data_IF_328030694536
#
_entry.id   IF_328030694536
#
_cell.length_a   1.000
_cell.length_b   1.000
_cell.length_c   1.000
_cell.angle_alpha   90.00
_cell.angle_beta   90.00
_cell.angle_gamma   90.00
#
_symmetry.space_group_name_H-M   'P 1'
#
loop_
_entity.id
_entity.type
_entity.pdbx_description
1 polymer ?
#
# COMPACT_ATOMS: atom_id res chain seq x y z
N UNK A 1 13.41 17.94 -13.10
CA UNK A 1 15.13 17.77 -13.79
C UNK A 1 15.21 16.56 -14.31
N UNK A 2 15.10 16.42 -15.61
CA UNK A 2 15.00 14.79 -16.23
C UNK A 2 16.30 13.80 -15.93
N UNK A 3 17.14 14.37 -15.35
CA UNK A 3 18.29 13.78 -14.47
C UNK A 3 17.29 12.83 -13.56
N UNK A 4 16.24 13.66 -11.91
CA UNK A 4 15.74 13.05 -11.35
C UNK A 4 14.53 12.54 -11.47
N UNK A 5 13.94 12.78 -12.95
CA UNK A 5 12.82 12.06 -13.32
C UNK A 5 13.09 10.53 -13.94
N UNK A 6 14.38 10.41 -14.28
CA UNK A 6 15.14 8.87 -14.89
C UNK A 6 15.54 8.13 -13.47
N UNK A 7 16.15 8.74 -12.57
CA UNK A 7 16.28 8.04 -11.58
C UNK A 7 15.31 8.27 -10.63
N UNK A 8 14.05 8.48 -10.66
CA UNK A 8 13.27 7.85 -9.92
C UNK A 8 11.68 6.93 -10.83
N UNK A 9 12.06 7.00 -12.11
CA UNK A 9 11.82 6.11 -12.73
C UNK A 9 12.39 4.31 -12.39
N UNK A 10 13.80 4.59 -12.83
CA UNK A 10 14.98 3.81 -12.29
C UNK A 10 14.34 2.93 -10.75
N UNK A 11 13.62 3.60 -9.75
CA UNK A 11 13.48 3.72 -8.28
C UNK A 11 12.20 2.70 -8.76
N UNK A 12 11.17 3.44 -9.56
CA UNK A 12 10.26 2.52 -10.01
C UNK A 12 10.28 1.05 -10.04
N UNK A 13 10.79 1.06 -11.07
CA UNK A 13 11.12 -0.74 -11.86
C UNK A 13 11.76 -1.39 -10.96
N UNK A 14 12.73 -0.86 -9.70
CA UNK A 14 12.98 -1.52 -8.47
C UNK A 14 12.16 -1.45 -7.34
N UNK A 15 10.95 -1.22 -7.69
CA UNK A 15 10.09 -1.10 -6.77
C UNK A 15 9.12 -2.22 -7.21
N UNK A 16 8.49 -2.49 -8.32
CA UNK A 16 7.50 -3.09 -9.06
C UNK A 16 8.34 -4.83 -8.60
N UNK A 17 9.85 -4.95 -9.60
CA UNK A 17 10.80 -5.94 -9.42
C UNK A 17 10.90 -6.80 -7.64
N UNK A 18 10.98 -5.72 -7.12
CA UNK A 18 10.58 -6.02 -5.31
C UNK A 18 9.51 -7.05 -5.18
N UNK A 19 8.56 -6.63 -5.66
CA UNK A 19 7.07 -7.14 -5.79
C UNK A 19 6.96 -9.17 -5.62
N UNK A 20 7.78 -9.25 -6.91
CA UNK A 20 7.56 -10.82 -7.22
C UNK A 20 8.82 -11.58 -6.56
N UNK A 21 9.89 -10.72 -5.80
CA UNK A 21 11.18 -11.03 -4.78
C UNK A 21 10.00 -10.77 -3.30
N UNK A 22 9.47 -10.31 -2.62
CA UNK A 22 8.87 -10.41 -1.37
C UNK A 22 7.75 -11.41 -1.46
N UNK A 23 6.77 -12.01 -2.59
CA UNK A 23 6.43 -13.08 -2.87
C UNK A 23 6.95 -14.45 -2.26
N UNK A 24 8.81 -14.05 -3.29
CA UNK A 24 9.58 -15.47 -3.22
C UNK A 24 10.02 -15.35 -1.45
N UNK A 25 10.11 -14.69 -0.91
CA UNK A 25 10.77 -14.28 0.35
C UNK A 25 9.72 -14.81 1.34
N UNK A 26 8.81 -14.69 1.33
CA UNK A 26 7.44 -14.93 1.68
C UNK A 26 7.16 -16.66 2.15
N UNK A 27 7.37 -17.29 0.63
CA UNK A 27 7.41 -19.07 0.23
C UNK A 27 8.53 -19.04 0.94
N UNK A 28 9.88 -18.87 1.30
CA UNK A 28 11.15 -19.05 1.00
C UNK A 28 11.16 -18.57 3.13
N UNK A 29 10.05 -18.68 3.56
CA UNK A 29 9.97 -18.72 5.30
C UNK A 29 11.25 -17.09 5.81
N UNK A 30 10.60 -16.17 5.25
CA UNK A 30 12.00 -14.95 5.50
C UNK A 30 10.95 -13.46 5.70
N UNK A 31 9.77 -13.82 6.38
CA UNK A 31 8.94 -12.55 6.21
C UNK A 31 9.60 -11.40 6.66
N UNK A 32 10.39 -10.93 7.51
CA UNK A 32 10.82 -10.03 8.31
C UNK A 32 12.12 -9.62 7.25
N UNK A 33 12.51 -10.06 6.00
CA UNK A 33 13.28 -9.37 5.09
C UNK A 33 12.75 -8.53 3.81
N UNK A 34 11.51 -9.66 4.02
CA UNK A 34 10.35 -8.81 2.52
C UNK A 34 9.76 -7.58 3.24
N UNK A 35 9.24 -7.65 4.66
CA UNK A 35 8.92 -6.50 5.74
C UNK A 35 10.28 -5.01 5.34
N UNK A 36 11.09 -5.45 5.51
CA UNK A 36 11.97 -4.19 5.89
C UNK A 36 12.01 -3.59 4.43
N UNK A 37 12.26 -4.45 2.90
CA UNK A 37 12.19 -4.05 1.60
C UNK A 37 11.27 -3.40 1.29
N UNK A 38 9.68 -4.04 1.59
CA UNK A 38 8.46 -3.38 1.11
C UNK A 38 8.07 -2.11 1.80
N UNK A 39 8.50 -1.92 3.31
CA UNK A 39 8.98 -0.92 4.24
C UNK A 39 9.91 0.64 3.77
N UNK A 40 10.81 -0.07 3.00
CA UNK A 40 11.96 0.97 2.45
C UNK A 40 11.10 1.57 0.73
N UNK A 41 10.05 0.90 0.31
CA UNK A 41 9.13 1.54 -0.79
C UNK A 41 8.25 2.18 -0.66
N UNK A 42 7.51 1.98 0.61
CA UNK A 42 6.17 2.76 0.93
C UNK A 42 7.05 4.00 1.68
N UNK A 43 8.32 3.98 1.98
CA UNK A 43 8.86 5.53 2.15
C UNK A 43 9.00 6.34 1.11
N UNK A 44 9.69 5.65 0.14
CA UNK A 44 9.79 6.25 -1.04
C UNK A 44 8.36 6.81 -2.02
N UNK A 45 7.70 6.08 -1.83
CA UNK A 45 6.44 6.44 -2.10
C UNK A 45 5.84 7.71 -1.66
N UNK A 46 5.88 7.50 -0.26
CA UNK A 46 5.15 8.89 0.56
C UNK A 46 6.17 10.25 0.59
N UNK A 47 7.25 9.83 0.64
CA UNK A 47 8.40 10.79 -0.12
C UNK A 47 7.72 11.54 -1.50
N UNK A 48 7.36 10.90 -2.35
CA UNK A 48 7.31 11.28 -3.56
C UNK A 48 5.85 12.05 -3.16
N UNK A 49 4.47 11.96 -2.80
CA UNK A 49 3.63 12.69 -2.55
C UNK A 49 2.75 12.90 -3.72
N UNK A 50 3.07 12.20 -4.45
CA UNK A 50 1.86 12.34 -6.12
C UNK A 50 2.00 10.62 -6.20
N UNK A 51 0.59 10.45 -7.65
CA UNK A 51 -0.44 9.26 -7.87
C UNK A 51 0.86 8.45 -8.38
N UNK A 52 1.69 7.49 -8.05
CA UNK A 52 2.54 6.84 -9.60
C UNK A 52 2.01 5.56 -9.53
N UNK A 53 2.33 4.85 -10.77
CA UNK A 53 2.12 3.75 -11.46
C UNK A 53 2.51 2.99 -10.69
N UNK A 54 1.69 2.01 -9.87
CA UNK A 54 2.63 0.95 -9.21
C UNK A 54 2.31 1.02 -7.64
N UNK A 55 1.69 2.33 -7.54
CA UNK A 55 1.41 2.38 -6.09
C UNK A 55 0.35 1.50 -5.14
N UNK A 56 -0.44 0.70 -6.01
CA UNK A 56 -1.33 -0.05 -5.21
C UNK A 56 -0.44 -1.65 -5.36
N UNK A 57 0.36 -1.90 -5.94
CA UNK A 57 1.39 -3.01 -5.68
C UNK A 57 2.53 -2.58 -4.90
N UNK A 58 3.23 -2.08 -4.47
CA UNK A 58 4.36 -1.41 -3.61
C UNK A 58 3.27 -1.51 -1.61
N UNK A 59 1.99 -1.01 -1.73
CA UNK A 59 0.85 -1.12 -0.94
C UNK A 59 0.66 -2.54 -0.74
N UNK A 60 -0.09 -3.18 -1.59
CA UNK A 60 0.20 -4.78 -1.39
C UNK A 60 1.17 -5.60 -0.79
N UNK A 61 1.73 -5.49 -1.12
CA UNK A 61 3.27 -5.94 -1.00
C UNK A 61 3.56 -5.95 0.49
N UNK A 62 3.68 -4.69 0.92
CA UNK A 62 3.55 -4.33 2.45
C UNK A 62 2.73 -4.54 3.22
N UNK A 63 1.51 -5.04 2.84
CA UNK A 63 0.82 -5.49 3.65
C UNK A 63 0.47 -7.05 3.92
N UNK A 64 0.96 -7.24 2.85
CA UNK A 64 0.90 -9.24 2.94
C UNK A 64 2.40 -9.46 3.74
N UNK A 65 3.34 -9.11 3.60
CA UNK A 65 4.89 -8.89 4.21
C UNK A 65 4.20 -8.38 5.71
N UNK A 66 3.52 -7.76 6.36
CA UNK A 66 3.30 -7.41 7.45
C UNK A 66 2.16 -8.35 7.83
N UNK A 67 1.48 -9.36 7.10
CA UNK A 67 0.51 -10.12 7.37
C UNK A 67 1.76 -11.58 7.93
N UNK A 68 2.66 -11.74 7.02
CA UNK A 68 3.63 -12.77 7.04
C UNK A 68 4.52 -12.61 8.19
N UNK A 69 4.43 -11.36 9.22
CA UNK A 69 5.73 -11.22 10.22
C UNK A 69 4.24 -11.31 11.46
N UNK A 70 3.33 -11.65 11.22
CA UNK A 70 2.38 -11.44 12.47
C UNK A 70 1.63 -9.99 13.06
N UNK A 71 2.29 -9.17 12.61
CA UNK A 71 1.88 -7.61 13.20
C UNK A 71 0.99 -6.98 12.67
N UNK A 72 -0.60 -7.45 13.35
CA UNK A 72 -1.48 -7.48 12.81
C UNK A 72 -1.72 -5.75 13.30
N UNK A 73 -1.61 -5.24 13.95
CA UNK A 73 -1.51 -3.63 14.50
C UNK A 73 -0.95 -2.97 13.00
N UNK A 74 -0.36 -2.99 12.59
CA UNK A 74 0.95 -2.32 11.49
C UNK A 74 -0.04 -2.53 10.38
N UNK A 75 -0.30 -3.75 10.26
CA UNK A 75 -1.65 -4.60 8.78
C UNK A 75 -2.66 -3.63 8.92
N UNK A 76 -3.22 -3.48 9.55
CA UNK A 76 -4.14 -2.77 9.90
C UNK A 76 -4.22 -1.50 9.43
N UNK A 77 -3.15 -0.96 10.04
CA UNK A 77 -2.72 0.67 9.91
C UNK A 77 -2.09 0.77 7.87
N UNK A 78 -1.35 -0.61 7.71
CA UNK A 78 -1.33 0.08 5.95
C UNK A 78 -2.42 -0.48 5.29
N UNK A 79 -2.82 -1.67 5.73
CA UNK A 79 -4.77 -1.97 5.36
C UNK A 79 -5.36 -0.58 4.81
N UNK A 80 -5.82 -0.09 5.87
CA UNK A 80 -6.57 1.23 5.94
C UNK A 80 -6.22 2.15 5.07
N UNK A 81 -4.29 2.19 4.94
CA UNK A 81 -4.00 3.57 4.18
C UNK A 81 -4.59 3.16 2.63
N UNK A 82 -4.41 1.60 2.09
CA UNK A 82 -3.90 1.55 1.11
C UNK A 82 -5.51 1.66 0.30
N UNK A 83 -6.79 0.78 1.31
CA UNK A 83 -8.25 0.95 1.10
C UNK A 83 -8.47 2.67 0.68
N UNK A 84 -7.92 3.57 1.55
CA UNK A 84 -8.21 4.81 1.42
C UNK A 84 -7.69 5.48 0.12
N UNK A 85 -6.69 5.08 -0.21
CA UNK A 85 -5.52 5.38 -1.21
C UNK A 85 -6.22 4.41 -2.45
N UNK A 86 -6.66 3.73 -2.52
CA UNK A 86 -7.33 2.79 -3.81
C UNK A 86 -8.60 3.67 -3.91
N UNK A 87 -10.14 3.88 -3.13
CA UNK A 87 -11.01 4.64 -3.16
C UNK A 87 -10.96 6.04 -3.92
N UNK A 88 -10.35 6.61 -3.40
CA UNK A 88 -9.29 8.33 -3.22
C UNK A 88 -9.20 8.39 -5.36
N UNK A 89 -8.58 7.27 -5.15
CA UNK A 89 -7.71 7.15 -7.10
C UNK A 89 -9.59 6.96 -7.79
N UNK A 90 -10.12 5.93 -7.54
CA UNK A 90 -11.06 5.49 -8.15
C UNK A 90 -12.01 6.32 -8.28
N UNK A 91 -12.31 7.46 -7.39
CA UNK A 91 -13.39 8.42 -6.90
C UNK A 91 -12.92 9.85 -8.62
N UNK A 92 -11.53 9.51 -8.94
CA UNK A 92 -11.24 10.47 -9.75
C UNK A 92 -11.51 10.05 -11.23
N UNK A 93 -11.98 8.83 -11.22
CA UNK A 93 -11.81 8.25 -12.74
C UNK A 93 -13.39 9.01 -12.54
N UNK A 94 -13.67 9.28 -13.54
CA UNK A 94 -15.41 10.25 -13.94
C UNK A 94 -16.07 9.15 -14.95
N UNK A 95 -15.78 8.23 -15.85
CA UNK A 95 -16.31 7.04 -16.16
C UNK A 95 -16.52 5.82 -14.99
N UNK A 96 -18.10 5.60 -15.01
CA UNK A 96 -18.42 4.35 -14.15
C UNK A 96 -18.25 3.14 -14.23
N UNK A 97 -17.93 3.10 -15.59
CA UNK A 97 -16.92 1.31 -16.20
C UNK A 97 -16.05 1.56 -15.65
N UNK A 98 -15.03 2.52 -15.97
CA UNK A 98 -13.67 2.59 -15.81
C UNK A 98 -13.29 2.55 -14.24
N UNK A 99 -14.40 3.06 -13.20
CA UNK A 99 -14.17 3.11 -12.25
C UNK A 99 -13.94 1.85 -11.65
N UNK A 100 -14.96 0.95 -12.20
CA UNK A 100 -15.33 -0.48 -11.84
C UNK A 100 -14.12 -1.28 -12.27
N UNK A 101 -14.14 -0.84 -13.43
CA UNK A 101 -12.45 -2.18 -13.71
C UNK A 101 -11.20 -1.57 -13.26
N UNK A 102 -10.83 -0.34 -12.76
CA UNK A 102 -9.91 -0.06 -11.75
C UNK A 102 -10.03 -0.45 -10.27
N UNK A 103 -11.39 -0.54 -9.91
CA UNK A 103 -11.57 -1.64 -8.87
C UNK A 103 -11.41 -3.06 -8.84
N UNK A 104 -11.96 -3.52 -9.89
CA UNK A 104 -12.32 -5.25 -9.36
C UNK A 104 -10.69 -5.75 -10.69
N UNK A 105 -10.59 -4.92 -11.73
CA UNK A 105 -10.01 -5.76 -13.04
C UNK A 105 -8.34 -5.28 -12.79
N UNK A 106 -7.65 -4.50 -11.78
CA UNK A 106 -6.88 -4.32 -11.41
C UNK A 106 -6.21 -5.08 -10.55
N UNK A 107 -5.29 -6.50 -10.53
CA UNK A 107 -5.06 -7.25 -9.31
C UNK A 107 -5.14 -6.85 -8.29
N UNK A 108 -3.86 -6.27 -8.09
CA UNK A 108 -3.71 -5.56 -6.44
C UNK A 108 -4.42 -4.84 -5.89
N UNK A 109 -5.70 -3.95 -6.99
CA UNK A 109 -6.76 -2.91 -5.85
C UNK A 109 -7.86 -4.00 -5.81
N UNK A 110 -7.92 -5.02 -6.32
CA UNK A 110 -9.43 -6.09 -5.92
C UNK A 110 -8.45 -6.93 -4.78
N UNK A 111 -6.92 -6.94 -4.49
CA UNK A 111 -6.48 -8.14 -3.56
C UNK A 111 -6.45 -7.00 -2.43
N UNK A 112 -6.28 -5.88 -2.56
CA UNK A 112 -6.21 -5.06 -1.21
C UNK A 112 -8.08 -4.84 -0.74
N UNK A 113 -8.86 -4.79 -1.55
CA UNK A 113 -10.08 -4.63 -1.40
C UNK A 113 -10.40 -5.98 -0.64
N UNK A 114 -10.67 -6.82 -1.40
CA UNK A 114 -10.68 -8.16 -0.32
C UNK A 114 -9.81 -8.60 0.62
N UNK A 115 -8.72 -7.86 1.02
CA UNK A 115 -8.24 -8.32 2.68
C UNK A 115 -8.73 -6.93 3.69
N UNK A 116 -9.29 -6.02 2.99
CA UNK A 116 -10.07 -4.95 4.12
C UNK A 116 -11.34 -5.70 4.41
N UNK A 117 -11.97 -6.33 3.43
CA UNK A 117 -13.52 -7.15 3.19
C UNK A 117 -13.09 -8.10 4.27
N UNK A 118 -12.75 -8.63 4.44
CA UNK A 118 -12.64 -9.59 5.26
C UNK A 118 -11.43 -9.49 6.69
N UNK A 119 -11.41 -8.48 6.85
CA UNK A 119 -11.42 -7.89 8.05
C UNK A 119 -12.33 -6.51 8.44
N UNK A 120 -13.26 -6.49 8.02
CA UNK A 120 -14.44 -5.42 8.24
C UNK A 120 -14.34 -4.53 7.77
N UNK A 121 -13.77 -4.13 6.90
CA UNK A 121 -13.09 -2.72 6.18
C UNK A 121 -13.76 -2.35 5.26
N UNK A 122 -14.93 -1.80 5.02
CA UNK A 122 -16.06 -1.43 3.91
C UNK A 122 -16.30 -0.13 3.77
N UNK A 123 -16.39 0.42 2.33
CA UNK A 123 -16.82 1.78 2.32
C UNK A 123 -17.96 2.50 2.61
N UNK A 124 -18.40 1.95 3.33
CA UNK A 124 -19.50 2.82 4.52
C UNK A 124 -19.43 2.75 5.99
N UNK A 125 -17.83 2.19 6.38
CA UNK A 125 -17.78 2.36 7.30
C UNK A 125 -16.92 3.62 7.22
N UNK A 126 -17.76 4.70 7.42
CA UNK A 126 -17.33 5.88 7.35
C UNK A 126 -15.92 6.31 8.20
N UNK A 127 -14.80 7.22 8.12
CA UNK A 127 -13.91 8.01 8.28
C UNK A 127 -13.70 8.04 9.13
N UNK A 128 -12.33 6.85 8.30
CA UNK A 128 -10.58 6.59 9.41
C UNK A 128 -9.83 7.98 9.17
N UNK A 129 -10.92 9.37 9.25
CA UNK A 129 -9.82 10.62 8.90
C UNK A 129 -9.82 11.30 10.52
N UNK A 130 -8.62 10.27 11.47
CA UNK A 130 -8.34 11.40 12.59
C UNK A 130 -7.82 10.55 13.29
N UNK A 131 -6.36 9.44 13.04
CA UNK A 131 -5.82 8.32 14.48
C UNK A 131 -4.27 8.99 13.68
N UNK A 132 -3.94 10.05 12.79
CA UNK A 132 -1.98 10.52 13.28
C UNK A 132 -2.22 11.71 14.40
N UNK A 133 -3.39 12.13 14.92
CA UNK A 133 -3.04 13.17 16.05
C UNK A 133 -3.58 12.51 17.62
N UNK A 134 -3.94 11.19 17.74
CA UNK A 134 -3.95 10.45 19.21
C UNK A 134 -3.09 9.26 20.14
N UNK A 135 -2.23 8.85 19.06
CA UNK A 135 -1.23 9.04 19.27
C UNK A 135 0.19 9.43 19.90
N UNK A 136 -0.56 10.37 21.24
CA UNK A 136 0.08 11.53 21.98
C UNK A 136 1.32 10.49 22.33
N UNK A 137 2.44 10.61 21.60
CA UNK A 137 3.47 10.18 22.72
C UNK A 137 4.49 11.42 23.07
N UNK A 138 4.03 11.47 24.34
CA UNK A 138 4.61 12.17 25.45
C UNK A 138 5.81 11.87 25.75
N UNK A 139 6.67 12.77 25.02
CA UNK A 139 8.27 12.62 25.36
C UNK A 139 8.30 13.20 26.55
N UNK A 140 8.04 12.37 27.47
CA UNK A 140 8.56 12.27 28.85
C UNK A 140 10.28 12.43 28.50
N UNK A 141 10.47 13.76 29.17
CA UNK A 141 11.55 14.02 30.61
C UNK A 141 11.72 15.45 30.15
#
# INVERSE_FOLDING_TARGET
GLLAERAASGQLDIALASAALDFALLAAGRPVEALRRATRAIRILERLGRVIEGESLIRLVHIEALLATGDLGATGVALSTAFGRVHERANRIADPAWRAGFLESVPENARILELARQRGLHAGARIYRRAVSLLGVGVGS
#
